data_IF_874336608953
#
_entry.id   IF_874336608953
#
_cell.length_a   1.000
_cell.length_b   1.000
_cell.length_c   1.000
_cell.angle_alpha   90.00
_cell.angle_beta   90.00
_cell.angle_gamma   90.00
#
_symmetry.space_group_name_H-M   'P 1'
#
loop_
_entity.id
_entity.type
_entity.pdbx_description
1 polymer ?
#
# COMPACT_ATOMS: atom_id res chain seq x y z
N UNK A 1 44.94 -46.51 25.69
CA UNK A 1 43.89 -47.71 25.76
C UNK A 1 45.14 -48.98 25.07
N UNK A 2 45.61 -49.28 24.23
CA UNK A 2 46.27 -50.77 23.89
C UNK A 2 46.40 -50.95 25.00
N UNK A 3 47.86 -49.86 25.70
CA UNK A 3 48.99 -50.78 26.56
C UNK A 3 48.76 -51.35 27.32
N UNK A 4 47.89 -50.79 28.20
CA UNK A 4 46.57 -51.21 29.51
C UNK A 4 45.53 -52.54 29.62
N UNK A 5 45.20 -52.23 28.28
CA UNK A 5 44.21 -53.70 27.60
C UNK A 5 45.42 -55.40 27.58
N UNK A 6 46.85 -54.65 26.93
CA UNK A 6 47.46 -55.74 26.95
C UNK A 6 48.29 -56.16 28.49
N UNK A 7 48.74 -55.08 29.05
CA UNK A 7 49.08 -55.64 30.19
C UNK A 7 47.48 -56.20 31.30
N UNK A 8 46.59 -55.77 31.19
CA UNK A 8 45.61 -56.76 31.66
C UNK A 8 45.01 -58.15 31.39
N UNK A 9 45.35 -58.33 29.79
CA UNK A 9 45.64 -59.43 29.26
C UNK A 9 46.08 -60.25 30.18
N UNK A 10 47.99 -59.70 29.83
CA UNK A 10 48.94 -60.50 31.10
C UNK A 10 48.37 -61.02 32.03
N UNK A 11 48.04 -60.42 32.94
CA UNK A 11 47.81 -60.03 34.11
C UNK A 11 45.98 -61.38 34.27
N UNK A 12 45.54 -61.24 33.55
CA UNK A 12 44.17 -62.51 33.44
C UNK A 12 45.50 -63.56 33.06
N UNK A 13 46.21 -63.70 31.83
CA UNK A 13 46.79 -65.04 31.70
C UNK A 13 47.60 -65.61 33.01
N UNK A 14 48.24 -64.89 33.64
CA UNK A 14 48.82 -64.90 35.02
C UNK A 14 48.03 -65.54 35.95
N UNK A 15 46.85 -65.07 36.48
CA UNK A 15 45.96 -65.64 36.95
C UNK A 15 45.19 -66.95 36.55
N UNK A 16 44.88 -67.33 35.69
CA UNK A 16 44.23 -68.62 34.97
C UNK A 16 45.53 -69.29 34.65
N UNK A 17 46.66 -69.48 34.31
CA UNK A 17 47.57 -70.11 34.19
C UNK A 17 48.43 -71.34 35.27
N UNK A 18 48.78 -69.77 35.94
CA UNK A 18 49.53 -70.26 37.36
C UNK A 18 48.90 -70.98 38.07
N UNK A 19 47.42 -71.25 38.43
CA UNK A 19 46.78 -72.12 38.96
C UNK A 19 46.52 -73.57 38.60
N UNK A 20 46.99 -73.71 37.05
CA UNK A 20 46.76 -74.99 36.29
C UNK A 20 48.34 -75.70 36.62
N UNK A 21 49.47 -75.10 36.46
CA UNK A 21 50.61 -75.35 36.92
C UNK A 21 51.05 -75.81 38.17
N UNK A 22 50.64 -75.36 39.35
CA UNK A 22 50.57 -75.73 40.57
C UNK A 22 49.73 -76.99 40.91
N UNK A 23 48.98 -77.49 40.20
CA UNK A 23 48.56 -79.18 40.56
C UNK A 23 47.55 -79.17 41.43
N UNK A 24 47.03 -77.88 42.12
CA UNK A 24 45.97 -77.74 43.18
C UNK A 24 44.23 -77.21 42.55
N UNK A 25 43.59 -77.50 41.82
CA UNK A 25 42.60 -77.02 41.26
C UNK A 25 41.69 -77.38 42.60
N UNK A 26 41.58 -76.57 43.31
CA UNK A 26 39.96 -76.72 43.87
C UNK A 26 38.75 -76.28 43.05
N UNK A 27 37.61 -77.10 43.45
CA UNK A 27 36.47 -77.30 42.86
C UNK A 27 35.33 -76.30 43.34
N UNK A 28 34.59 -76.00 42.56
CA UNK A 28 32.94 -75.17 42.79
C UNK A 28 31.97 -75.90 42.25
N UNK A 29 31.82 -76.28 43.28
CA UNK A 29 30.17 -76.98 43.61
C UNK A 29 29.06 -76.30 43.52
N UNK A 30 28.39 -75.68 42.57
CA UNK A 30 27.05 -74.94 42.63
C UNK A 30 26.07 -76.20 42.53
N UNK A 31 25.40 -76.41 43.82
CA UNK A 31 24.04 -77.25 43.63
C UNK A 31 22.64 -76.45 43.82
N UNK A 32 21.51 -76.96 42.94
CA UNK A 32 20.58 -76.24 42.64
C UNK A 32 20.13 -77.81 42.81
N UNK A 33 18.27 -77.61 42.79
CA UNK A 33 17.17 -78.83 43.46
C UNK A 33 17.58 -79.84 42.38
N UNK A 34 17.87 -79.35 41.09
CA UNK A 34 17.85 -80.65 39.88
C UNK A 34 19.14 -80.51 39.15
N UNK A 35 20.36 -79.65 39.54
CA UNK A 35 21.43 -79.71 39.39
C UNK A 35 22.56 -79.52 39.51
N UNK A 36 23.54 -80.21 39.38
CA UNK A 36 25.10 -80.34 40.10
C UNK A 36 26.18 -79.84 39.25
N UNK A 37 26.16 -78.72 39.05
CA UNK A 37 27.57 -78.10 37.91
C UNK A 37 28.76 -77.70 38.85
N UNK A 38 29.46 -78.60 38.47
CA UNK A 38 31.18 -79.28 39.10
C UNK A 38 32.27 -78.50 37.77
N UNK A 39 32.63 -77.03 38.61
CA UNK A 39 33.60 -76.86 37.51
C UNK A 39 34.86 -76.65 38.55
N UNK A 40 36.11 -75.98 38.15
CA UNK A 40 37.17 -75.79 38.84
C UNK A 40 37.26 -74.26 38.94
N UNK A 41 38.01 -74.10 40.13
CA UNK A 41 37.97 -72.57 40.44
C UNK A 41 38.46 -71.77 39.68
N UNK A 42 39.41 -72.31 38.26
CA UNK A 42 39.90 -71.82 37.18
C UNK A 42 39.15 -71.55 36.38
N UNK A 43 37.85 -72.53 35.91
CA UNK A 43 36.66 -72.68 34.73
C UNK A 43 35.70 -71.10 35.38
N UNK A 44 35.26 -71.38 36.73
CA UNK A 44 34.65 -70.30 37.02
C UNK A 44 34.94 -68.88 37.20
N UNK A 45 36.33 -68.96 37.39
CA UNK A 45 37.53 -67.20 37.53
C UNK A 45 37.02 -67.16 35.87
N UNK A 46 37.81 -67.65 34.79
CA UNK A 46 37.52 -67.67 33.55
C UNK A 46 35.50 -66.96 32.83
N UNK A 47 35.05 -67.93 33.34
CA UNK A 47 33.32 -67.70 32.81
C UNK A 47 33.50 -66.23 33.71
N UNK A 48 33.41 -65.67 34.97
CA UNK A 48 33.25 -64.53 35.24
C UNK A 48 33.71 -63.44 34.23
N UNK A 49 35.38 -63.39 34.22
CA UNK A 49 36.10 -62.69 33.21
C UNK A 49 35.30 -62.48 31.87
N UNK A 50 35.09 -63.52 31.18
CA UNK A 50 34.38 -63.62 29.84
C UNK A 50 33.24 -62.77 29.98
N UNK A 51 32.04 -63.30 31.13
CA UNK A 51 31.01 -62.22 31.45
C UNK A 51 30.90 -60.94 31.83
N UNK A 52 32.35 -60.63 32.55
CA UNK A 52 32.39 -59.35 32.43
C UNK A 52 33.02 -58.17 31.13
N UNK A 53 33.91 -58.93 30.34
CA UNK A 53 34.39 -58.26 28.96
C UNK A 53 33.10 -58.57 28.31
N UNK A 54 32.04 -59.20 28.22
CA UNK A 54 30.82 -59.25 27.60
C UNK A 54 29.77 -58.21 28.23
N UNK A 55 29.70 -58.09 29.11
CA UNK A 55 29.10 -57.02 29.52
C UNK A 55 29.67 -55.62 29.60
N UNK A 56 30.87 -55.58 29.95
CA UNK A 56 31.19 -54.09 29.20
C UNK A 56 31.15 -53.83 27.66
N UNK A 57 31.01 -55.03 26.67
CA UNK A 57 31.72 -54.92 25.13
C UNK A 57 29.57 -54.22 24.97
N UNK A 58 28.87 -54.95 25.78
CA UNK A 58 27.41 -54.43 25.18
C UNK A 58 27.38 -53.08 25.69
N UNK A 59 27.92 -53.08 26.58
CA UNK A 59 27.60 -50.98 27.24
C UNK A 59 28.40 -50.65 26.61
N UNK A 60 29.19 -50.60 25.81
CA UNK A 60 30.10 -50.18 24.73
C UNK A 60 29.45 -49.70 24.24
N UNK A 61 28.70 -50.41 22.98
CA UNK A 61 27.94 -51.13 22.15
C UNK A 61 26.63 -50.12 22.20
N UNK A 62 25.94 -49.93 23.34
CA UNK A 62 24.65 -49.34 23.58
C UNK A 62 25.16 -47.82 23.92
N UNK A 63 26.07 -47.35 24.45
CA UNK A 63 26.74 -46.05 24.82
C UNK A 63 26.82 -45.37 23.28
N UNK A 64 27.49 -46.01 22.41
CA UNK A 64 28.14 -45.97 21.15
C UNK A 64 26.66 -45.64 20.13
N UNK A 65 25.74 -46.38 20.46
CA UNK A 65 24.31 -46.12 19.43
C UNK A 65 23.54 -45.04 19.74
N UNK A 66 23.40 -44.82 21.51
CA UNK A 66 22.80 -43.70 21.68
C UNK A 66 23.79 -42.21 22.09
N UNK A 67 24.75 -42.51 21.82
CA UNK A 67 25.53 -41.08 21.52
C UNK A 67 25.46 -40.73 20.14
N UNK A 68 25.50 -41.72 19.55
CA UNK A 68 25.48 -41.47 17.80
C UNK A 68 24.24 -40.98 17.68
N UNK A 69 23.18 -41.60 17.54
CA UNK A 69 21.60 -40.67 18.07
C UNK A 69 21.30 -39.64 18.26
N UNK A 70 22.17 -38.77 18.79
CA UNK A 70 22.13 -37.20 19.07
C UNK A 70 23.00 -36.54 18.73
N UNK A 71 23.85 -36.77 18.22
CA UNK A 71 24.09 -36.10 16.90
C UNK A 71 23.86 -35.69 15.52
N UNK A 72 23.00 -37.60 14.86
CA UNK A 72 22.24 -37.34 13.63
C UNK A 72 20.67 -36.74 13.96
N UNK A 73 19.78 -36.79 14.53
CA UNK A 73 18.73 -35.87 15.16
C UNK A 73 19.14 -34.43 14.83
N UNK A 74 20.14 -33.93 14.90
CA UNK A 74 20.76 -32.13 14.65
C UNK A 74 21.44 -32.37 13.50
N UNK A 75 21.54 -33.12 12.24
CA UNK A 75 21.86 -33.52 11.54
C UNK A 75 20.81 -33.28 10.50
N UNK A 76 19.95 -34.37 10.55
CA UNK A 76 18.14 -33.93 10.01
C UNK A 76 18.01 -32.98 10.00
N UNK A 77 17.82 -32.30 11.13
CA UNK A 77 16.83 -31.34 11.51
C UNK A 77 17.71 -29.89 10.53
N UNK A 78 19.11 -30.35 10.73
CA UNK A 78 20.04 -28.89 10.02
C UNK A 78 19.93 -29.31 9.08
N UNK A 79 19.65 -30.16 7.87
CA UNK A 79 19.29 -30.81 6.47
C UNK A 79 18.14 -30.22 5.84
N UNK A 80 17.20 -30.06 6.59
CA UNK A 80 15.68 -29.76 6.27
C UNK A 80 15.52 -28.09 6.10
N UNK A 81 16.08 -27.42 7.22
CA UNK A 81 16.57 -25.62 7.25
C UNK A 81 17.40 -25.80 6.05
N UNK A 82 18.67 -26.21 5.65
CA UNK A 82 19.45 -26.03 4.70
C UNK A 82 18.30 -26.12 3.68
N UNK A 83 17.57 -27.24 3.58
CA UNK A 83 17.09 -27.32 2.18
C UNK A 83 16.24 -26.56 2.12
N UNK A 84 15.04 -26.06 3.17
CA UNK A 84 14.00 -24.84 2.88
C UNK A 84 14.51 -23.43 2.70
N UNK A 85 15.68 -23.33 3.28
CA UNK A 85 16.88 -22.07 2.43
C UNK A 85 16.85 -22.19 1.43
N UNK A 86 17.77 -23.32 0.68
CA UNK A 86 17.44 -23.63 -1.16
C UNK A 86 16.50 -23.19 -1.46
N UNK A 87 15.73 -23.61 -1.10
CA UNK A 87 14.26 -23.70 -1.72
C UNK A 87 13.75 -21.86 -1.77
N UNK A 88 13.44 -21.39 -0.64
CA UNK A 88 13.37 -19.52 -0.58
C UNK A 88 14.66 -19.01 -1.52
N UNK A 89 16.02 -19.46 -1.59
CA UNK A 89 16.49 -18.95 -2.62
C UNK A 89 16.21 -19.08 -3.76
N UNK A 90 15.69 -20.33 -4.09
CA UNK A 90 15.24 -20.25 -5.92
C UNK A 90 13.79 -19.69 -6.16
N UNK A 91 13.46 -19.64 -4.76
CA UNK A 91 11.48 -18.77 -5.18
C UNK A 91 11.83 -17.61 -5.02
N UNK A 92 12.99 -16.82 -4.19
CA UNK A 92 13.14 -15.46 -4.66
C UNK A 92 13.51 -15.26 -6.42
N UNK A 93 14.14 -15.43 -6.75
CA UNK A 93 14.70 -15.95 -8.57
C UNK A 93 13.75 -16.21 -9.09
N UNK A 94 12.42 -17.17 -8.69
CA UNK A 94 11.44 -17.50 -9.75
C UNK A 94 10.41 -16.09 -9.55
N UNK A 95 10.71 -15.63 -8.28
CA UNK A 95 9.34 -14.56 -8.39
C UNK A 95 9.98 -13.23 -8.96
N UNK A 96 11.24 -12.82 -9.36
CA UNK A 96 12.13 -11.92 -10.01
C UNK A 96 11.68 -12.25 -11.76
N UNK A 97 11.34 -13.56 -12.04
CA UNK A 97 11.41 -13.98 -13.24
C UNK A 97 9.78 -14.02 -13.28
N UNK A 98 9.12 -13.67 -12.57
CA UNK A 98 7.39 -13.84 -13.01
C UNK A 98 6.77 -15.19 -13.03
N UNK A 99 7.63 -16.40 -12.63
CA UNK A 99 6.46 -17.61 -12.04
C UNK A 99 6.42 -18.00 -11.30
N UNK A 100 5.28 -17.30 -10.74
CA UNK A 100 4.69 -17.52 -9.28
C UNK A 100 3.96 -18.99 -9.51
N UNK A 101 3.88 -20.30 -10.40
CA UNK A 101 3.45 -20.85 -9.93
C UNK A 101 4.49 -21.92 -9.08
N UNK A 102 6.03 -21.75 -9.71
CA UNK A 102 7.56 -21.94 -9.09
C UNK A 102 7.19 -21.35 -7.82
N UNK A 103 7.21 -20.02 -7.38
CA UNK A 103 6.99 -19.39 -6.35
C UNK A 103 6.00 -19.92 -5.30
N UNK A 104 5.04 -19.96 -5.29
CA UNK A 104 4.28 -20.74 -4.59
C UNK A 104 4.38 -22.05 -4.35
N UNK A 105 4.73 -22.91 -4.75
CA UNK A 105 5.39 -24.33 -4.85
C UNK A 105 6.46 -24.26 -3.64
N UNK A 106 7.62 -23.92 -4.14
CA UNK A 106 9.19 -23.71 -3.43
C UNK A 106 8.60 -22.54 -1.88
N UNK A 107 7.79 -21.78 -2.05
CA UNK A 107 7.93 -20.83 -0.49
C UNK A 107 6.78 -21.87 0.04
N UNK A 108 5.85 -22.23 -0.24
CA UNK A 108 5.00 -23.31 0.84
C UNK A 108 5.27 -25.24 1.28
N UNK A 109 6.10 -25.80 0.57
CA UNK A 109 6.65 -26.75 0.23
C UNK A 109 7.03 -27.38 1.66
N UNK A 110 7.82 -26.56 2.50
CA UNK A 110 9.06 -26.83 3.27
C UNK A 110 9.20 -25.28 4.16
N UNK A 111 7.91 -24.29 4.10
CA UNK A 111 7.70 -23.37 4.66
C UNK A 111 8.06 -23.26 6.43
N UNK A 112 7.42 -24.41 6.80
CA UNK A 112 7.65 -25.06 8.35
C UNK A 112 9.09 -24.99 9.13
N UNK A 113 9.78 -25.02 8.06
CA UNK A 113 11.40 -25.39 8.56
C UNK A 113 11.98 -24.42 7.80
N UNK A 114 11.53 -23.66 7.26
CA UNK A 114 12.43 -22.58 7.02
C UNK A 114 12.41 -21.48 8.11
N UNK A 115 13.77 -20.49 7.87
CA UNK A 115 14.22 -19.30 8.94
C UNK A 115 13.00 -18.60 9.31
N UNK A 116 12.37 -18.08 8.46
CA UNK A 116 11.01 -17.21 8.40
C UNK A 116 10.03 -17.86 7.94
N UNK A 117 8.96 -18.44 8.55
CA UNK A 117 7.91 -19.33 7.81
C UNK A 117 6.73 -18.08 7.49
N UNK A 118 6.55 -17.45 8.14
CA UNK A 118 5.21 -16.24 7.97
C UNK A 118 5.76 -15.93 7.02
N UNK A 119 7.15 -15.38 6.71
CA UNK A 119 7.18 -14.55 5.00
C UNK A 119 7.10 -15.47 4.09
N UNK A 120 7.39 -17.21 4.42
CA UNK A 120 7.55 -17.69 3.23
C UNK A 120 5.52 -17.67 2.54
N UNK A 121 4.93 -18.14 3.89
CA UNK A 121 3.09 -18.03 3.50
C UNK A 121 2.97 -16.79 2.87
N UNK A 122 3.16 -15.87 3.12
CA UNK A 122 3.34 -14.39 2.65
C UNK A 122 3.29 -14.46 1.25
N UNK A 123 4.27 -14.82 0.69
CA UNK A 123 5.02 -14.57 -0.53
C UNK A 123 4.09 -15.56 -1.39
N UNK A 124 3.50 -17.02 -1.08
CA UNK A 124 2.96 -18.08 -1.51
C UNK A 124 1.64 -17.44 -1.65
N UNK A 125 1.11 -16.71 -0.88
CA UNK A 125 0.08 -16.53 -0.92
C UNK A 125 -0.30 -15.36 -1.61
N UNK A 126 0.30 -14.15 -1.75
CA UNK A 126 0.76 -13.75 -3.37
C UNK A 126 0.99 -13.83 -4.43
N UNK A 127 1.92 -15.20 -4.70
CA UNK A 127 2.34 -15.38 -5.38
C UNK A 127 0.77 -16.31 -6.18
N UNK A 128 -0.23 -17.02 -5.42
CA UNK A 128 -1.33 -17.53 -5.36
C UNK A 128 -2.20 -16.74 -5.96
N UNK A 129 -2.48 -15.45 -5.72
CA UNK A 129 -3.09 -14.69 -5.68
C UNK A 129 -2.79 -13.88 -7.20
N UNK A 130 -1.12 -13.92 -7.46
CA UNK A 130 -1.10 -13.04 -9.04
C UNK A 130 -1.76 -14.59 -10.18
N UNK A 131 -2.00 -15.73 -9.65
CA UNK A 131 -2.67 -16.31 -10.45
C UNK A 131 -3.89 -16.99 -10.88
N UNK A 132 -4.45 -15.81 -9.89
CA UNK A 132 -6.11 -15.87 -9.76
C UNK A 132 -6.98 -17.08 -9.06
N UNK A 133 -5.75 -17.86 -8.06
CA UNK A 133 -6.34 -19.10 -7.22
C UNK A 133 -6.83 -18.29 -5.83
N UNK A 134 -7.77 -17.83 -5.94
CA UNK A 134 -8.34 -17.13 -4.31
C UNK A 134 -8.26 -17.99 -3.18
N UNK A 135 -8.69 -19.57 -3.58
CA UNK A 135 -8.60 -20.20 -2.39
C UNK A 135 -7.12 -20.56 -1.65
N UNK A 136 -6.41 -21.21 -2.37
CA UNK A 136 -4.90 -21.45 -1.93
C UNK A 136 -4.58 -20.03 -0.94
N UNK A 137 -4.52 -18.65 -2.45
CA UNK A 137 -4.14 -17.19 -1.59
C UNK A 137 -4.59 -17.20 0.17
N UNK A 138 -6.22 -17.63 0.31
CA UNK A 138 -6.33 -17.46 1.20
C UNK A 138 -5.89 -18.83 2.47
N UNK A 139 -5.70 -19.87 2.12
CA UNK A 139 -5.33 -21.12 2.71
C UNK A 139 -3.67 -20.67 3.38
N UNK A 140 -2.94 -19.94 2.53
CA UNK A 140 -1.16 -19.69 2.86
C UNK A 140 -1.28 -18.41 3.92
N UNK A 141 -2.50 -17.57 3.53
CA UNK A 141 -2.56 -16.58 4.60
C UNK A 141 -2.89 -16.77 5.80
N UNK A 142 -4.12 -17.89 6.29
CA UNK A 142 -4.24 -18.43 7.40
C UNK A 142 -3.02 -19.06 7.88
N UNK A 143 -2.26 -19.26 7.19
CA UNK A 143 -1.16 -20.26 7.32
C UNK A 143 -0.11 -19.62 8.06
N UNK A 144 0.31 -18.38 7.34
CA UNK A 144 0.52 -17.40 7.78
C UNK A 144 0.29 -16.47 9.11
N UNK A 145 -0.97 -16.49 9.37
CA UNK A 145 -1.55 -15.91 10.52
C UNK A 145 -1.82 -16.55 11.81
N UNK A 146 -1.54 -18.39 11.57
CA UNK A 146 -1.08 -19.08 13.12
C UNK A 146 0.17 -18.95 13.20
N UNK A 147 1.28 -18.84 12.24
CA UNK A 147 2.64 -18.92 12.77
C UNK A 147 3.09 -17.39 13.23
N UNK A 148 2.32 -16.58 12.60
CA UNK A 148 2.73 -14.94 13.01
C UNK A 148 2.60 -14.52 15.08
N UNK A 149 1.96 -15.34 15.21
CA UNK A 149 1.96 -15.19 17.02
C UNK A 149 1.65 -13.79 17.55
N UNK A 150 2.32 -13.20 17.78
CA UNK A 150 1.81 -11.81 18.59
C UNK A 150 1.37 -10.33 17.00
N UNK A 151 2.90 -11.25 16.14
CA UNK A 151 2.87 -10.01 15.07
C UNK A 151 2.23 -10.06 13.73
N UNK A 152 1.32 -9.61 13.37
CA UNK A 152 0.00 -9.75 12.94
C UNK A 152 -0.38 -8.71 11.97
N UNK A 153 0.68 -7.80 11.93
CA UNK A 153 0.74 -6.73 10.82
C UNK A 153 1.39 -7.13 9.85
N UNK A 154 2.07 -7.88 9.42
CA UNK A 154 2.42 -8.03 8.10
C UNK A 154 1.48 -9.14 7.44
N UNK A 155 0.85 -10.13 8.31
CA UNK A 155 -0.41 -10.27 7.82
C UNK A 155 -1.66 -9.66 7.24
N UNK A 156 -2.15 -8.95 8.07
CA UNK A 156 -2.85 -8.06 8.18
C UNK A 156 -3.06 -6.94 6.47
N UNK A 157 -1.45 -6.39 6.73
CA UNK A 157 -0.86 -5.85 5.34
C UNK A 157 -1.01 -6.74 4.10
N UNK A 158 -1.09 -7.95 3.93
CA UNK A 158 -0.97 -8.79 2.94
C UNK A 158 -2.00 -8.94 2.50
N UNK A 159 -3.52 -9.30 3.68
CA UNK A 159 -4.77 -9.27 3.52
C UNK A 159 -5.22 -8.03 2.84
N UNK A 160 -5.00 -7.25 3.11
CA UNK A 160 -5.53 -6.02 2.91
C UNK A 160 -5.30 -5.69 1.76
N UNK A 161 -3.60 -5.96 1.14
CA UNK A 161 -3.06 -5.52 -0.27
C UNK A 161 -3.87 -6.43 -0.96
N UNK A 162 -4.44 -8.20 -0.84
CA UNK A 162 -5.25 -8.79 -2.07
C UNK A 162 -6.48 -8.54 -2.31
N UNK A 163 -7.09 -7.74 -0.73
CA UNK A 163 -8.88 -8.11 -0.99
C UNK A 163 -8.78 -6.04 -1.99
N UNK A 164 -7.75 -5.29 -2.11
CA UNK A 164 -7.72 -4.22 -2.98
C UNK A 164 -7.33 -5.17 -4.58
N UNK A 165 -6.66 -6.14 -4.76
CA UNK A 165 -6.10 -6.29 -5.88
C UNK A 165 -7.17 -7.65 -6.41
N UNK A 166 -8.12 -8.17 -5.54
CA UNK A 166 -10.06 -8.62 -5.93
C UNK A 166 -10.75 -7.60 -6.23
N UNK A 167 -10.79 -6.32 -6.01
CA UNK A 167 -11.24 -5.36 -5.54
C UNK A 167 -12.49 -5.20 -4.56
N UNK A 168 -12.61 -6.35 -3.65
CA UNK A 168 -12.82 -6.72 -2.10
C UNK A 168 -12.71 -4.85 -1.24
N UNK A 169 -13.57 -3.46 -2.08
CA UNK A 169 -13.12 -2.37 -1.74
C UNK A 169 -13.50 -2.37 -0.32
N UNK A 170 -14.93 -2.99 0.02
CA UNK A 170 -15.49 -2.65 1.66
C UNK A 170 -15.05 -3.32 2.88
N UNK A 171 -14.21 -4.17 2.09
CA UNK A 171 -13.59 -5.75 3.31
C UNK A 171 -12.02 -4.93 3.28
N UNK A 172 -11.40 -4.55 2.38
CA UNK A 172 -9.94 -3.77 2.66
C UNK A 172 -10.37 -2.93 3.18
N UNK A 173 -10.98 -1.58 3.09
CA UNK A 173 -11.33 -0.63 3.83
C UNK A 173 -11.56 -0.69 5.17
N UNK A 174 -12.41 -1.91 5.50
CA UNK A 174 -12.40 -1.91 7.01
C UNK A 174 -10.92 -2.90 7.46
N UNK A 175 -10.26 -3.08 6.96
CA UNK A 175 -8.96 -4.08 7.59
C UNK A 175 -7.92 -3.09 7.32
N UNK A 176 -8.13 -1.99 6.26
CA UNK A 176 -6.90 -0.56 6.72
C UNK A 176 -7.32 0.35 8.17
N UNK A 177 -8.78 0.54 8.14
CA UNK A 177 -9.19 1.02 9.78
C UNK A 177 -8.34 0.46 10.60
N UNK A 178 -9.06 -0.87 10.70
CA UNK A 178 -7.89 -1.77 11.94
C UNK A 178 -6.44 -1.47 11.89
N UNK A 179 -6.09 -1.73 10.76
CA UNK A 179 -4.42 -1.42 10.74
C UNK A 179 -4.32 -0.17 11.18
N UNK A 180 -4.73 1.14 11.20
CA UNK A 180 -4.75 2.94 11.24
C UNK A 180 -4.42 2.44 12.74
N UNK A 181 -5.49 2.20 13.94
CA UNK A 181 -5.96 1.63 15.13
C UNK A 181 -4.69 1.56 15.65
N UNK A 182 -4.17 0.60 14.88
CA UNK A 182 -2.68 -0.31 15.74
C UNK A 182 -1.11 0.49 15.34
N UNK A 183 -1.60 0.76 13.79
CA UNK A 183 -0.01 1.70 13.39
C UNK A 183 -0.76 2.40 12.46
N UNK A 184 -0.93 3.84 13.00
CA UNK A 184 -1.39 5.01 12.08
C UNK A 184 -0.51 5.57 11.46
N UNK A 185 0.61 5.44 11.43
CA UNK A 185 1.65 6.16 10.81
C UNK A 185 2.41 5.28 9.72
N UNK A 186 2.10 3.66 9.58
CA UNK A 186 2.63 3.13 8.58
C UNK A 186 2.69 3.38 7.75
N UNK A 187 3.80 3.44 6.54
CA UNK A 187 3.64 3.89 5.14
C UNK A 187 2.83 3.57 4.17
N UNK A 188 2.77 1.15 4.39
CA UNK A 188 2.27 1.23 3.44
C UNK A 188 1.08 0.97 3.91
N UNK A 189 0.32 0.59 4.98
CA UNK A 189 -1.26 0.93 5.85
C UNK A 189 -1.58 2.24 5.05
N UNK A 190 -1.18 3.12 4.99
CA UNK A 190 -1.14 4.72 4.67
C UNK A 190 -1.15 4.56 3.01
N UNK A 191 -0.87 3.91 2.44
CA UNK A 191 -0.61 3.83 0.94
C UNK A 191 -1.97 2.92 0.67
N UNK A 192 -2.24 1.74 1.35
CA UNK A 192 -3.81 0.98 1.28
C UNK A 192 -4.45 1.44 1.99
N UNK A 193 -4.19 2.29 2.48
CA UNK A 193 -5.99 3.66 3.01
C UNK A 193 -6.37 3.87 1.98
N UNK A 194 -5.62 4.77 1.69
CA UNK A 194 -5.54 5.67 0.18
C UNK A 194 -6.16 5.25 -1.20
N UNK A 195 -5.70 3.94 -1.33
CA UNK A 195 -6.35 3.40 -2.38
C UNK A 195 -7.70 2.85 -1.96
N UNK A 196 -8.40 2.24 -0.94
CA UNK A 196 -9.23 1.90 -0.13
C UNK A 196 -10.20 3.33 0.10
N UNK A 197 -9.80 3.94 0.59
CA UNK A 197 -10.74 5.42 0.93
C UNK A 197 -10.85 5.84 -0.90
N UNK A 198 -10.50 6.18 -1.79
CA UNK A 198 -10.75 6.59 -2.83
C UNK A 198 -11.71 5.42 -3.67
N UNK A 199 -11.69 4.05 -3.22
CA UNK A 199 -12.54 3.11 -4.24
C UNK A 199 -13.39 2.95 -3.41
N UNK A 200 -14.11 3.48 -2.46
CA UNK A 200 -15.30 3.15 -1.87
C UNK A 200 -15.95 4.62 -1.07
N UNK A 201 -15.34 5.53 -2.06
CA UNK A 201 -15.55 7.41 -2.04
C UNK A 201 -15.72 7.48 -0.45
N UNK A 202 -14.87 6.92 0.23
CA UNK A 202 -15.19 7.39 2.09
C UNK A 202 -13.84 8.61 2.30
N UNK A 203 -14.59 9.89 1.20
CA UNK A 203 -13.22 11.12 1.37
C UNK A 203 -12.86 11.68 3.21
N UNK A 204 -14.34 11.44 4.01
CA UNK A 204 -13.94 11.70 5.24
C UNK A 204 -12.72 11.30 5.69
N UNK A 205 -12.96 10.13 5.95
CA UNK A 205 -11.71 8.95 6.38
C UNK A 205 -9.87 9.24 5.54
N UNK A 206 -10.16 9.51 4.47
CA UNK A 206 -9.37 10.23 3.78
C UNK A 206 -8.40 11.59 3.67
N UNK A 207 -9.64 12.58 4.37
CA UNK A 207 -8.62 13.52 4.78
C UNK A 207 -8.02 13.67 6.39
N UNK A 208 -8.51 12.45 6.87
CA UNK A 208 -7.91 12.02 8.01
C UNK A 208 -6.51 11.73 8.38
N UNK A 209 -6.50 11.22 7.21
CA UNK A 209 -5.09 10.37 7.10
C UNK A 209 -4.00 11.16 6.40
N UNK A 210 -4.55 12.41 5.83
CA UNK A 210 -3.14 12.76 5.14
C UNK A 210 -2.46 13.37 6.14
N UNK A 211 -2.55 14.13 7.30
CA UNK A 211 -1.61 14.46 8.57
C UNK A 211 -0.91 13.63 8.86
N UNK A 212 -1.41 12.15 8.35
CA UNK A 212 0.00 10.71 9.44
C UNK A 212 0.64 11.04 8.17
N UNK A 213 -0.07 10.98 6.44
CA UNK A 213 1.00 10.62 5.41
C UNK A 213 1.83 12.12 5.13
N UNK A 214 1.58 13.31 5.94
CA UNK A 214 2.98 14.32 5.37
C UNK A 214 3.86 13.43 6.91
N UNK A 215 3.29 13.24 7.65
CA UNK A 215 4.33 12.65 9.35
C UNK A 215 5.24 11.25 8.50
N UNK A 216 4.37 10.30 8.09
CA UNK A 216 5.37 9.56 7.47
C UNK A 216 5.72 9.79 6.55
N UNK A 217 5.77 11.12 5.44
CA UNK A 217 6.45 11.38 4.67
C UNK A 217 5.90 10.28 3.55
N UNK A 218 4.57 9.91 3.62
CA UNK A 218 4.02 9.54 2.32
C UNK A 218 3.78 10.29 1.05
N UNK A 219 3.92 10.17 0.10
CA UNK A 219 3.85 10.80 -0.92
C UNK A 219 4.43 12.60 -1.17
N UNK A 220 4.71 13.16 -2.10
CA UNK A 220 5.61 14.63 -1.57
C UNK A 220 3.35 15.11 -1.47
N UNK A 221 4.69 16.82 -1.20
CA UNK A 221 3.47 17.57 -0.92
C UNK A 221 2.23 17.79 -2.14
N UNK A 222 2.90 17.93 -3.26
CA UNK A 222 1.67 17.96 -4.14
C UNK A 222 0.98 17.33 -4.54
N UNK A 223 1.15 15.16 -4.01
CA UNK A 223 0.24 14.61 -4.16
C UNK A 223 -0.80 14.10 -3.38
N UNK A 224 -0.40 14.76 -2.10
CA UNK A 224 -1.13 15.30 -0.97
C UNK A 224 -1.99 16.29 -0.78
N UNK A 225 -2.06 17.36 -1.36
CA UNK A 225 -2.86 18.43 -1.80
C UNK A 225 -3.72 18.19 -2.90
N UNK A 226 -3.25 17.32 -4.08
CA UNK A 226 -4.19 17.10 -5.09
C UNK A 226 -5.41 15.76 -4.22
N UNK A 227 -4.77 15.01 -3.11
CA UNK A 227 -5.74 13.93 -2.71
C UNK A 227 -6.81 14.76 -1.51
N UNK A 228 -6.31 15.79 -0.94
CA UNK A 228 -7.27 16.58 -0.29
C UNK A 228 -8.24 17.46 -0.73
N UNK A 229 -7.48 17.93 -2.51
CA UNK A 229 -8.68 18.55 -3.36
C UNK A 229 -9.89 17.35 -3.83
N UNK A 230 -9.12 16.62 -4.21
CA UNK A 230 -10.33 15.54 -4.34
C UNK A 230 -11.44 14.92 -3.43
N UNK A 231 -10.86 14.63 -2.35
CA UNK A 231 -11.57 14.16 -1.00
C UNK A 231 -12.48 15.11 -0.63
N UNK A 232 -12.59 16.44 -0.87
CA UNK A 232 -13.20 17.35 -0.80
C UNK A 232 -14.08 17.76 -2.17
N UNK A 233 -13.83 17.59 -3.27
CA UNK A 233 -14.91 17.56 -4.24
C UNK A 233 -15.73 16.29 -3.91
N UNK A 234 -15.47 15.16 -3.62
CA UNK A 234 -16.29 13.74 -3.56
C UNK A 234 -17.11 14.31 -2.53
N UNK A 235 -16.98 15.04 -1.33
CA UNK A 235 -17.71 15.30 -0.24
C UNK A 235 -18.67 16.18 -0.55
N UNK A 236 -18.06 17.54 -1.24
CA UNK A 236 -19.30 18.16 -2.25
C UNK A 236 -20.57 17.71 -2.83
N UNK A 237 -19.90 16.69 -4.22
CA UNK A 237 -20.58 15.54 -5.24
C UNK A 237 -21.81 15.05 -3.94
N UNK A 238 -21.69 14.24 -2.87
CA UNK A 238 -22.61 13.54 -2.05
C UNK A 238 -23.38 14.59 -1.33
N UNK A 239 -22.98 15.64 -0.72
CA UNK A 239 -23.48 16.65 -0.32
C UNK A 239 -24.39 17.51 -0.89
N UNK A 240 -24.49 17.46 -2.34
CA UNK A 240 -25.05 18.07 -3.95
C UNK A 240 -26.22 16.87 -4.42
N UNK A 241 -25.46 15.69 -4.27
CA UNK A 241 -26.18 14.44 -3.91
C UNK A 241 -27.73 14.12 -3.30
N UNK A 242 -27.38 14.57 -1.85
CA UNK A 242 -28.60 13.99 -1.09
C UNK A 242 -29.52 15.43 -0.84
N UNK A 243 -29.02 16.30 -0.70
CA UNK A 243 -29.82 17.48 -0.76
C UNK A 243 -29.46 18.97 -2.32
N UNK A 244 -28.95 18.77 -3.10
CA UNK A 244 -28.50 19.90 -4.02
C UNK A 244 -28.27 20.90 -3.37
N UNK A 245 -28.36 22.02 -4.02
CA UNK A 245 -28.10 22.91 -3.54
C UNK A 245 -27.97 23.78 -1.99
N UNK A 246 -28.63 23.62 -1.11
CA UNK A 246 -29.38 23.72 0.41
C UNK A 246 -28.41 22.82 0.94
N UNK A 247 -28.25 21.69 0.49
CA UNK A 247 -26.92 20.32 0.94
C UNK A 247 -25.52 21.20 1.04
N UNK A 248 -25.21 21.38 -0.59
CA UNK A 248 -23.98 22.08 -0.27
C UNK A 248 -23.47 23.30 0.41
N UNK A 249 -24.88 24.41 0.26
CA UNK A 249 -24.52 25.64 1.46
C UNK A 249 -24.47 25.00 2.45
N UNK A 250 -25.31 24.21 2.95
CA UNK A 250 -25.14 24.01 4.62
C UNK A 250 -23.42 22.96 4.85
N UNK A 251 -23.28 22.30 3.71
CA UNK A 251 -22.07 21.52 4.10
C UNK A 251 -20.91 22.79 4.20
N UNK A 252 -20.89 23.55 3.11
CA UNK A 252 -20.21 24.84 2.93
C UNK A 252 -19.86 25.63 4.64
N UNK A 253 -21.08 25.93 4.39
CA UNK A 253 -20.86 26.80 6.29
C UNK A 253 -19.85 25.94 7.14
N UNK A 254 -20.70 24.79 7.25
CA UNK A 254 -19.90 23.70 8.28
C UNK A 254 -18.24 23.86 8.30
N UNK A 255 -17.68 24.41 7.11
CA UNK A 255 -16.30 24.23 6.77
C UNK A 255 -15.55 25.49 7.37
N UNK A 256 -14.38 25.12 8.03
CA UNK A 256 -13.43 25.71 8.60
C UNK A 256 -13.22 27.02 8.11
N UNK A 257 -12.50 27.94 8.12
CA UNK A 257 -12.44 29.34 7.59
C UNK A 257 -11.44 28.89 6.53
N UNK A 258 -10.13 28.02 6.95
CA UNK A 258 -9.25 27.59 6.60
C UNK A 258 -9.23 26.95 5.14
N UNK A 259 -10.65 25.54 5.47
CA UNK A 259 -10.51 25.06 4.18
C UNK A 259 -11.33 26.09 3.03
N UNK A 260 -12.47 26.86 3.37
CA UNK A 260 -13.32 27.90 2.66
C UNK A 260 -12.31 28.64 1.88
N UNK A 261 -11.59 28.79 2.45
CA UNK A 261 -9.88 30.02 1.36
C UNK A 261 -9.36 29.36 0.78
N UNK A 262 -9.53 28.08 0.56
CA UNK A 262 -8.65 27.65 -0.77
C UNK A 262 -9.33 27.54 -2.00
N UNK A 263 -8.38 27.86 -2.73
CA UNK A 263 -8.97 28.03 -4.13
C UNK A 263 -9.94 27.06 -5.21
N UNK A 264 -8.71 26.34 -5.21
CA UNK A 264 -9.28 24.65 -5.52
C UNK A 264 -10.46 24.72 -5.59
N UNK A 265 -10.90 24.56 -4.09
CA UNK A 265 -12.31 24.48 -3.16
C UNK A 265 -13.36 25.16 -3.67
N UNK A 266 -13.23 26.91 -3.75
CA UNK A 266 -13.76 27.62 -4.24
C UNK A 266 -14.68 27.50 -5.45
N UNK A 267 -13.42 27.52 -6.56
CA UNK A 267 -13.77 27.19 -7.73
C UNK A 267 -15.32 25.72 -7.61
N UNK A 268 -14.11 24.61 -7.70
CA UNK A 268 -15.35 23.50 -7.53
C UNK A 268 -16.50 24.15 -7.01
N UNK A 269 -16.66 24.55 -5.48
CA UNK A 269 -18.24 24.78 -5.17
C UNK A 269 -18.84 25.73 -6.16
N UNK A 270 -18.33 26.80 -6.29
CA UNK A 270 -19.23 27.67 -7.12
C UNK A 270 -19.25 27.15 -8.80
N UNK A 271 -18.63 25.94 -9.41
CA UNK A 271 -18.86 25.12 -10.45
C UNK A 271 -20.14 24.36 -9.97
N UNK A 272 -20.27 23.13 -8.93
CA UNK A 272 -21.08 22.88 -8.39
C UNK A 272 -22.68 24.13 -8.45
N UNK A 273 -22.46 24.75 -7.68
CA UNK A 273 -23.54 25.78 -7.41
C UNK A 273 -24.32 26.37 -8.80
N UNK A 274 -23.34 26.40 -9.32
CA UNK A 274 -23.99 27.22 -11.41
C UNK A 274 -24.47 25.36 -11.70
N UNK A 275 -24.24 24.17 -11.24
CA UNK A 275 -25.02 23.40 -12.15
C UNK A 275 -26.20 22.87 -11.25
N UNK A 276 -26.04 23.63 -9.96
CA UNK A 276 -27.86 23.41 -8.94
C UNK A 276 -28.19 25.21 -9.20
N UNK A 277 -27.91 25.79 -10.62
CA UNK A 277 -28.58 26.87 -10.48
C UNK A 277 -28.60 27.80 -9.21
N UNK A 278 -28.12 27.34 -8.65
CA UNK A 278 -27.74 28.89 -7.39
C UNK A 278 -26.61 29.54 -7.84
N UNK A 279 -27.21 30.14 -8.82
CA UNK A 279 -25.65 31.69 -9.45
C UNK A 279 -25.51 32.54 -8.11
N UNK A 280 -27.21 32.69 -7.56
CA UNK A 280 -26.31 34.27 -6.61
C UNK A 280 -25.31 33.83 -5.46
N UNK A 281 -25.05 32.25 -4.95
CA UNK A 281 -24.60 31.82 -3.51
C UNK A 281 -23.08 31.66 -4.54
N UNK A 282 -23.03 31.23 -5.71
CA UNK A 282 -21.86 30.75 -6.70
C UNK A 282 -21.01 32.31 -6.81
N UNK A 283 -22.02 33.93 -7.57
CA UNK A 283 -21.11 34.98 -7.38
C UNK A 283 -20.36 34.78 -6.23
N UNK A 284 -21.21 35.10 -4.99
CA UNK A 284 -20.74 35.61 -3.67
C UNK A 284 -19.32 34.92 -3.21
N UNK A 285 -19.25 33.53 -3.36
CA UNK A 285 -18.20 32.63 -3.54
C UNK A 285 -17.18 33.22 -4.14
N UNK A 286 -17.04 33.33 -5.49
CA UNK A 286 -16.14 33.77 -6.75
C UNK A 286 -15.90 35.35 -5.74
N UNK A 287 -16.63 36.26 -5.47
CA UNK A 287 -16.63 37.61 -5.02
C UNK A 287 -15.41 37.29 -4.23
N UNK A 288 -15.84 36.82 -2.77
CA UNK A 288 -15.07 36.76 -1.69
C UNK A 288 -13.74 35.98 -2.17
N UNK A 289 -13.65 35.03 -3.11
CA UNK A 289 -12.42 34.76 -3.62
C UNK A 289 -11.08 35.45 -3.80
N UNK A 290 -11.65 36.19 -5.31
CA UNK A 290 -11.08 37.24 -5.94
C UNK A 290 -10.81 38.19 -5.03
N UNK A 291 -11.21 38.88 -3.99
CA UNK A 291 -11.17 39.95 -2.71
C UNK A 291 -10.25 39.48 -2.23
N UNK A 292 -10.05 38.47 -2.16
CA UNK A 292 -8.40 37.75 -1.15
C UNK A 292 -7.29 37.84 -2.18
N UNK A 293 -7.38 36.73 -2.99
CA UNK A 293 -6.60 36.33 -4.26
C UNK A 293 -7.10 36.37 -5.65
N UNK A 294 -6.09 37.18 -6.53
CA UNK A 294 -6.36 36.93 -7.51
C UNK A 294 -6.04 35.52 -7.98
N UNK A 295 -7.08 34.35 -8.58
CA UNK A 295 -6.63 33.48 -9.42
C UNK A 295 -7.38 33.61 -10.75
N UNK A 296 -7.01 33.05 -11.71
CA UNK A 296 -7.52 32.86 -12.76
C UNK A 296 -8.42 32.06 -13.14
N UNK A 297 -8.79 30.75 -12.56
CA UNK A 297 -9.36 29.63 -11.98
C UNK A 297 -10.83 29.90 -11.31
N UNK A 298 -10.85 31.45 -10.59
CA UNK A 298 -12.34 32.03 -10.15
C UNK A 298 -12.77 33.41 -11.31
N UNK A 299 -11.90 33.49 -11.91
CA UNK A 299 -12.41 34.64 -13.41
C UNK A 299 -13.42 33.37 -14.27
N UNK A 300 -12.78 32.31 -14.49
CA UNK A 300 -13.36 31.07 -15.86
C UNK A 300 -14.75 30.85 -15.33
N UNK A 301 -15.51 30.69 -14.25
CA UNK A 301 -16.83 30.10 -14.23
C UNK A 301 -17.83 31.45 -14.05
N UNK A 302 -17.19 32.78 -13.97
CA UNK A 302 -17.98 33.81 -14.07
C UNK A 302 -19.32 34.06 -15.29
N UNK A 303 -18.56 33.62 -16.51
CA UNK A 303 -18.98 34.13 -17.62
C UNK A 303 -20.16 32.94 -17.42
N UNK A 304 -20.25 31.86 -16.90
CA UNK A 304 -21.80 30.64 -16.76
C UNK A 304 -22.57 31.32 -15.85
N UNK A 305 -22.33 32.26 -15.10
CA UNK A 305 -23.45 32.73 -13.98
C UNK A 305 -24.91 33.01 -14.56
N UNK A 306 -25.57 32.87 -14.25
CA UNK A 306 -27.52 34.21 -13.94
C UNK A 306 -27.14 34.26 -12.70
N UNK A 307 -26.82 35.86 -13.15
CA UNK A 307 -27.48 36.04 -11.50
C UNK A 307 -28.55 37.50 -11.73
N UNK A 308 -29.08 37.96 -10.67
CA UNK A 308 -29.83 38.90 -11.09
C UNK A 308 -28.79 40.30 -10.33
N UNK A 309 -27.74 40.02 -9.82
CA UNK A 309 -26.72 41.44 -9.49
C UNK A 309 -25.83 41.51 -9.75
N UNK A 310 -25.52 41.68 -11.17
CA UNK A 310 -23.82 41.71 -12.02
C UNK A 310 -23.05 42.48 -11.36
N UNK A 311 -23.85 43.52 -11.36
CA UNK A 311 -23.01 45.39 -11.04
C UNK A 311 -21.84 44.82 -9.83
N UNK A 312 -22.48 44.14 -9.34
CA UNK A 312 -21.17 43.78 -7.89
C UNK A 312 -19.66 43.17 -8.38
N UNK A 313 -20.43 41.84 -9.39
CA UNK A 313 -19.42 41.71 -10.00
C UNK A 313 -18.47 42.14 -10.88
N UNK A 314 -19.25 42.74 -11.46
CA UNK A 314 -18.46 43.99 -12.45
C UNK A 314 -17.48 45.22 -11.76
N UNK A 315 -17.63 45.43 -11.03
CA UNK A 315 -17.00 45.87 -9.84
C UNK A 315 -16.01 45.37 -9.28
N UNK A 316 -15.89 44.28 -9.11
CA UNK A 316 -14.80 43.61 -8.39
C UNK A 316 -13.65 43.12 -9.49
N UNK A 317 -14.58 43.02 -10.77
CA UNK A 317 -13.47 42.62 -11.99
C UNK A 317 -12.66 43.87 -12.62
N UNK A 318 -13.49 45.30 -12.07
CA UNK A 318 -13.09 46.30 -12.39
C UNK A 318 -11.51 46.68 -11.35
N UNK A 319 -12.15 46.26 -10.47
CA UNK A 319 -10.99 46.91 -9.22
C UNK A 319 -10.07 45.34 -9.25
N UNK A 320 -10.16 44.41 -9.53
CA UNK A 320 -9.15 43.34 -9.91
C UNK A 320 -8.04 43.49 -10.97
N UNK A 321 -8.88 44.33 -12.21
CA UNK A 321 -8.21 44.44 -13.65
C UNK A 321 -7.03 45.73 -12.90
N UNK A 322 -7.41 46.85 -11.61
CA UNK A 322 -6.62 47.89 -11.37
C UNK A 322 -5.87 47.53 -10.65
N UNK A 323 -6.11 46.46 -10.05
CA UNK A 323 -5.31 46.22 -8.56
C UNK A 323 -3.78 45.06 -9.44
N UNK A 324 -3.86 44.01 -9.97
CA UNK A 324 -3.53 42.58 -10.82
C UNK A 324 -2.71 43.30 -11.58
N UNK A 325 -3.39 44.33 -12.59
CA UNK A 325 -2.91 44.84 -14.04
C UNK A 325 -3.79 44.14 -15.14
N UNK A 326 -3.67 45.11 -16.03
CA UNK A 326 -4.06 44.22 -17.39
C UNK A 326 -3.74 42.94 -17.88
N UNK A 327 -4.59 41.80 -17.65
CA UNK A 327 -4.85 40.38 -17.72
C UNK A 327 -5.69 40.30 -18.92
N UNK A 328 -5.36 39.72 -20.34
CA UNK A 328 -6.45 39.44 -21.43
C UNK A 328 -8.32 38.94 -20.71
N UNK A 329 -7.73 37.76 -19.44
CA UNK A 329 -8.68 36.45 -19.32
C UNK A 329 -9.55 37.59 -18.34
N UNK A 330 -9.53 39.06 -17.67
CA UNK A 330 -10.15 39.56 -16.53
C UNK A 330 -11.26 40.67 -17.84
N UNK A 331 -9.86 41.28 -18.95
CA UNK A 331 -11.16 42.17 -19.73
C UNK A 331 -12.26 41.16 -20.63
N UNK A 332 -11.71 40.15 -21.15
CA UNK A 332 -12.47 39.07 -22.00
C UNK A 332 -13.74 38.93 -21.32
N UNK A 333 -13.58 38.59 -19.48
CA UNK A 333 -14.60 37.99 -18.73
C UNK A 333 -15.05 39.12 -18.07
N UNK A 334 -14.77 40.74 -18.35
CA UNK A 334 -16.00 41.81 -17.68
C UNK A 334 -16.41 42.10 -18.67
N UNK A 335 -15.84 42.19 -20.33
CA UNK A 335 -16.63 42.04 -21.45
C UNK A 335 -17.56 41.07 -21.98
N UNK A 336 -17.75 39.83 -21.68
CA UNK A 336 -18.83 39.01 -21.25
C UNK A 336 -19.95 39.12 -20.14
N UNK A 337 -19.19 39.46 -19.27
CA UNK A 337 -20.55 40.30 -17.99
C UNK A 337 -21.22 41.40 -18.61
N UNK A 338 -20.70 42.51 -19.49
CA UNK A 338 -21.38 43.71 -19.62
C UNK A 338 -22.14 43.21 -20.86
N UNK A 339 -22.20 42.24 -21.48
CA UNK A 339 -22.80 42.05 -22.91
C UNK A 339 -24.05 41.04 -22.62
N UNK A 340 -24.12 40.42 -21.30
CA UNK A 340 -25.03 39.84 -21.05
C UNK A 340 -26.24 40.22 -20.00
N UNK A 341 -25.69 42.08 -19.45
CA UNK A 341 -26.48 42.87 -19.30
C UNK A 341 -27.13 44.27 -20.18
N UNK A 342 -26.34 44.11 -21.23
CA UNK A 342 -27.08 45.15 -22.72
C UNK A 342 -25.78 45.93 -22.26
N UNK A 343 -24.64 45.99 -21.32
CA UNK A 343 -23.86 47.15 -21.77
C UNK A 343 -22.88 47.26 -23.16
N UNK A 344 -23.57 47.31 -23.97
CA UNK A 344 -22.51 47.03 -25.36
C UNK A 344 -21.60 48.02 -25.67
N UNK A 345 -21.39 49.24 -25.21
CA UNK A 345 -20.51 49.95 -25.53
C UNK A 345 -19.63 49.63 -24.57
N UNK A 346 -19.47 49.91 -23.24
CA UNK A 346 -18.26 49.20 -22.32
C UNK A 346 -17.81 47.89 -22.85
N UNK A 347 -18.67 46.80 -22.69
CA UNK A 347 -18.17 45.38 -23.38
C UNK A 347 -17.24 45.72 -24.52
N UNK A 348 -17.41 46.44 -25.70
CA UNK A 348 -16.88 46.43 -26.56
C UNK A 348 -15.37 47.33 -26.18
N UNK A 349 -14.75 48.20 -25.92
CA UNK A 349 -13.90 48.63 -24.66
C UNK A 349 -13.41 47.60 -24.09
N UNK A 350 -14.24 46.65 -23.62
CA UNK A 350 -13.21 45.63 -22.62
C UNK A 350 -12.22 44.68 -23.63
N UNK A 351 -13.14 44.28 -25.11
CA UNK A 351 -13.01 43.13 -25.41
C UNK A 351 -11.62 43.33 -26.15
N UNK A 352 -11.54 45.07 -26.65
CA UNK A 352 -10.34 45.96 -27.64
C UNK A 352 -9.36 45.80 -26.58
N UNK A 353 -9.52 46.06 -24.91
CA UNK A 353 -8.12 45.83 -24.14
C UNK A 353 -7.80 44.16 -23.84
N UNK A 354 -8.85 43.29 -23.97
CA UNK A 354 -8.13 42.08 -24.15
C UNK A 354 -7.74 41.88 -25.36
N UNK A 355 -7.99 42.06 -26.71
CA UNK A 355 -7.46 42.14 -27.34
C UNK A 355 -5.97 42.39 -27.70
N UNK A 356 -5.77 43.60 -27.26
CA UNK A 356 -4.89 44.62 -27.72
C UNK A 356 -3.36 43.83 -27.03
N UNK A 357 -3.81 42.81 -25.88
CA UNK A 357 -2.69 42.10 -25.20
C UNK A 357 -2.50 40.51 -25.63
N UNK A 358 -4.14 40.42 -25.75
CA UNK A 358 -3.75 38.83 -26.70
C UNK A 358 -4.63 38.79 -27.73
N UNK A 359 -4.66 38.14 -28.80
CA UNK A 359 -5.37 38.00 -30.28
C UNK A 359 -5.45 36.81 -29.87
N UNK A 360 -6.84 36.45 -29.81
CA UNK A 360 -7.99 35.38 -29.27
C UNK A 360 -9.52 35.67 -29.82
N UNK A 361 -9.29 34.44 -30.69
CA UNK A 361 -10.79 34.51 -31.91
C UNK A 361 -12.08 34.30 -31.21
N UNK A 362 -12.49 34.16 -30.23
CA UNK A 362 -13.52 34.38 -29.50
C UNK A 362 -13.73 35.62 -28.69
N UNK A 363 -12.65 36.30 -28.00
CA UNK A 363 -12.69 38.11 -27.84
C UNK A 363 -12.89 38.73 -29.53
N UNK A 364 -12.46 38.37 -30.61
CA UNK A 364 -12.98 39.31 -31.55
C UNK A 364 -14.40 38.47 -31.83
N UNK A 365 -14.98 37.51 -31.88
CA UNK A 365 -16.23 36.93 -32.12
C UNK A 365 -17.07 37.74 -31.33
N UNK A 366 -16.94 37.99 -30.11
CA UNK A 366 -17.90 38.43 -28.70
C UNK A 366 -17.91 40.01 -29.32
N UNK A 367 -17.09 40.61 -29.47
CA UNK A 367 -16.55 41.72 -30.05
C UNK A 367 -17.33 42.40 -31.00
N UNK A 368 -17.54 41.62 -32.57
CA UNK A 368 -18.27 42.06 -33.25
C UNK A 368 -19.75 41.45 -32.99
N UNK A 369 -20.24 40.73 -32.43
CA UNK A 369 -21.49 40.87 -32.21
C UNK A 369 -21.72 41.48 -30.92
N UNK A 370 -21.14 42.56 -29.87
CA UNK A 370 -21.40 43.78 -29.61
C UNK A 370 -21.34 44.44 -30.26
N UNK A 371 -20.39 45.10 -31.04
CA UNK A 371 -20.84 46.04 -32.69
C UNK A 371 -22.17 46.04 -33.16
N UNK A 372 -22.60 44.49 -33.90
CA UNK A 372 -23.63 44.47 -34.45
C UNK A 372 -24.81 44.94 -33.33
N UNK A 373 -24.89 44.54 -32.07
CA UNK A 373 -25.89 45.07 -31.32
C UNK A 373 -25.77 46.91 -31.28
N UNK A 374 -24.51 47.77 -31.93
CA UNK A 374 -24.53 49.13 -31.32
C UNK A 374 -24.82 49.38 -32.87
N UNK A 375 -25.36 48.62 -33.91
CA UNK A 375 -25.69 48.92 -35.32
C UNK A 375 -24.05 49.52 -36.09
N UNK A 376 -23.24 48.74 -35.82
CA UNK A 376 -21.60 48.76 -36.75
C UNK A 376 -21.06 48.03 -37.57
N UNK A 377 -22.16 47.43 -38.40
CA UNK A 377 -22.13 45.89 -38.89
C UNK A 377 -20.54 45.99 -39.29
N UNK A 378 -19.95 47.54 -40.30
CA UNK A 378 -18.62 47.36 -41.12
C UNK A 378 -17.29 46.80 -40.02
N UNK A 379 -17.29 48.08 -38.81
CA UNK A 379 -16.50 47.09 -37.81
C UNK A 379 -16.77 45.43 -37.46
N UNK A 380 -17.99 45.40 -36.66
CA UNK A 380 -18.28 44.14 -36.71
C UNK A 380 -17.78 43.31 -37.55
N UNK A 381 -18.22 42.84 -39.19
CA UNK A 381 -17.26 42.70 -40.23
C UNK A 381 -16.35 42.21 -40.14
N UNK A 382 -15.40 43.17 -39.72
CA UNK A 382 -13.63 43.37 -40.09
C UNK A 382 -13.08 42.70 -39.01
N UNK A 383 -13.62 42.69 -37.68
CA UNK A 383 -13.58 42.09 -36.43
C UNK A 383 -13.95 40.42 -36.59
N UNK A 384 -14.78 40.42 -37.29
CA UNK A 384 -15.07 38.48 -37.73
C UNK A 384 -14.23 37.83 -38.40
N UNK A 385 -13.68 38.63 -39.80
CA UNK A 385 -12.82 38.45 -40.44
C UNK A 385 -11.37 38.03 -39.60
N UNK A 386 -11.15 39.20 -39.15
CA UNK A 386 -9.55 38.87 -38.11
C UNK A 386 -9.91 37.83 -37.35
N UNK A 387 -11.23 37.95 -36.65
CA UNK A 387 -11.26 36.43 -35.82
C UNK A 387 -10.67 35.23 -36.97
N UNK A 388 -11.47 35.12 -37.47
CA UNK A 388 -11.54 33.81 -38.53
C UNK A 388 -9.90 33.54 -39.45
N UNK A 389 -9.32 34.75 -39.33
CA UNK A 389 -7.70 34.15 -40.08
C UNK A 389 -6.91 34.26 -39.33
N UNK A 390 -7.01 34.70 -37.79
CA UNK A 390 -6.36 33.92 -36.79
C UNK A 390 -7.11 32.35 -36.18
N UNK A 391 -8.09 32.18 -36.67
CA UNK A 391 -8.04 30.42 -35.94
C UNK A 391 -7.25 29.54 -37.55
N UNK A 392 -6.98 29.99 -38.68
CA UNK A 392 -6.74 29.61 -39.52
C UNK A 392 -5.12 29.81 -39.85
N UNK A 393 -4.43 31.20 -39.40
CA UNK A 393 -3.24 30.64 -39.21
C UNK A 393 -2.65 29.60 -37.67
N UNK A 394 -3.58 29.52 -36.61
CA UNK A 394 -3.12 28.74 -36.00
C UNK A 394 -3.40 26.86 -36.05
N UNK A 395 -3.99 26.90 -37.62
CA UNK A 395 -5.16 25.81 -37.59
C UNK A 395 -4.58 25.53 -39.37
N UNK A 396 -3.02 25.62 -39.89
CA UNK A 396 -2.81 25.29 -41.24
C UNK A 396 -3.09 24.11 -41.38
N UNK A 397 -3.60 24.29 -42.77
CA UNK A 397 -3.79 22.82 -43.52
C UNK A 397 -2.72 21.52 -43.22
N UNK A 398 -3.49 20.72 -43.07
CA UNK A 398 -2.38 19.46 -42.83
C UNK A 398 -2.08 18.78 -44.55
#
# INVERSE_FOLDING_TARGET
MLKVLLLFVLLLAGIVVGPMIAGHQGYVLIQTDNYNIETSVTGLAIILIVAMVVLFAIEWLLRRLFRTGAHTRGWFAGRKRRRARKQTEQALLKLAEGDYQQVEKLMSKNADHAEQPVVNYLLAAEAAQQRGDEARANQHLERAAELAGNDTIPVEITRVRLQLARNENHAARHGVDKLLEVTPRHPEVLRLAEQAYIRTSAWSSLLDIIPSMAKAHVGDEAHRAMLEQQAWIGLMDQARAEQGSEGLRTWWKNQSRKTRHQVALQVAMAEHLIECDDHDMAQQIIIDGLKRQYDDRLVLPIPRLRTNNPEQLEKVLRQQIKTVGDRPLLWSTLGQSLMKHGEWQEATLAFRAALKQRPDAYDYAWLADALDRLHQPEEAAAMRRDGLMLTLQNNPPQ
#
